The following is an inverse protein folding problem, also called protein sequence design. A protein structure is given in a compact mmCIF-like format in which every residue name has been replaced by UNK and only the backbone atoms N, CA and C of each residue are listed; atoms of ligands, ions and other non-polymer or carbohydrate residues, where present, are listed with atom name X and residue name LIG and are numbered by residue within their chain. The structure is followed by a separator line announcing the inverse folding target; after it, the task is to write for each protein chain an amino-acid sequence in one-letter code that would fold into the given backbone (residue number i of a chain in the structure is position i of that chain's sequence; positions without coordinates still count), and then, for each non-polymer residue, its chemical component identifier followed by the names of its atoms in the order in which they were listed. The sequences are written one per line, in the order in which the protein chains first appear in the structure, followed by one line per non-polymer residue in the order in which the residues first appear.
data_IF_585526554181
#
_entry.id   IF_585526554181
#
_cell.length_a   1.000
_cell.length_b   1.000
_cell.length_c   1.000
_cell.angle_alpha   90.00
_cell.angle_beta   90.00
_cell.angle_gamma   90.00
#
_symmetry.space_group_name_H-M   'P 1'
#
loop_
_entity.id
_entity.type
_entity.pdbx_description
1 polymer ?
#
# COMPACT_ATOMS: atom_id res chain seq x y z
N UNK A 1 -10.76 -17.06 -23.77
CA UNK A 1 -11.03 -16.23 -24.93
C UNK A 1 -12.03 -15.54 -23.73
N UNK A 2 -11.98 -14.56 -23.35
CA UNK A 2 -12.38 -12.78 -22.34
C UNK A 2 -13.64 -12.13 -23.34
N UNK A 3 -14.70 -12.34 -23.23
CA UNK A 3 -15.59 -11.80 -23.61
C UNK A 3 -15.39 -10.12 -23.95
N UNK A 4 -14.46 -9.49 -24.53
CA UNK A 4 -14.58 -7.99 -24.93
C UNK A 4 -16.02 -7.00 -24.73
N UNK A 5 -17.16 -7.78 -24.68
CA UNK A 5 -18.01 -6.82 -25.06
C UNK A 5 -19.20 -6.01 -24.01
N UNK A 6 -18.31 -6.43 -22.82
CA UNK A 6 -18.56 -5.94 -21.57
C UNK A 6 -18.32 -4.34 -21.32
N UNK A 7 -17.78 -4.04 -22.49
CA UNK A 7 -17.24 -2.54 -21.70
C UNK A 7 -17.96 -1.19 -22.09
N UNK A 8 -19.36 -1.30 -22.45
CA UNK A 8 -20.01 -0.33 -22.53
C UNK A 8 -21.19 -0.53 -21.31
N UNK A 9 -21.44 -0.41 -20.32
CA UNK A 9 -22.93 0.67 -19.77
C UNK A 9 -21.86 1.54 -19.22
N UNK A 10 -22.48 2.71 -19.51
CA UNK A 10 -22.43 3.96 -18.99
C UNK A 10 -23.16 4.04 -17.31
N UNK A 11 -22.22 4.11 -16.36
CA UNK A 11 -22.83 3.83 -15.16
C UNK A 11 -24.08 5.75 -14.93
N UNK A 12 -25.16 4.89 -14.12
CA UNK A 12 -26.07 6.08 -14.15
C UNK A 12 -25.66 6.65 -12.29
N UNK A 13 -25.35 7.69 -11.98
CA UNK A 13 -24.96 8.09 -10.72
C UNK A 13 -26.05 7.86 -9.06
N UNK A 14 -25.39 7.20 -8.71
CA UNK A 14 -26.38 6.42 -7.30
C UNK A 14 -26.82 7.47 -6.12
N UNK A 15 -28.32 7.40 -6.21
CA UNK A 15 -28.96 8.74 -5.32
C UNK A 15 -28.71 8.20 -4.03
N UNK A 16 -27.81 9.10 -3.48
CA UNK A 16 -27.75 8.81 -2.10
C UNK A 16 -27.76 10.44 -1.05
N UNK A 17 -28.13 10.21 -0.01
CA UNK A 17 -28.91 11.38 1.07
C UNK A 17 -28.44 12.30 1.72
N UNK A 18 -28.13 13.31 2.45
CA UNK A 18 -27.79 14.57 2.52
C UNK A 18 -26.60 14.33 3.46
N UNK A 19 -25.39 15.04 3.33
CA UNK A 19 -24.36 15.02 3.60
C UNK A 19 -24.34 16.02 5.43
N UNK A 20 -23.42 15.54 5.85
CA UNK A 20 -23.02 16.15 7.28
C UNK A 20 -21.32 16.62 7.39
N UNK A 21 -21.14 17.87 7.72
CA UNK A 21 -20.00 18.13 7.90
C UNK A 21 -19.00 17.16 8.06
N UNK A 22 -17.69 16.54 7.77
CA UNK A 22 -17.38 15.47 7.38
C UNK A 22 -15.39 15.91 7.80
N UNK A 23 -14.99 15.26 8.48
CA UNK A 23 -13.05 15.47 8.19
C UNK A 23 -12.45 15.26 7.32
N UNK A 24 -11.52 16.46 6.45
CA UNK A 24 -11.41 16.47 5.98
C UNK A 24 -9.97 15.24 4.84
N UNK A 25 -9.66 14.81 5.66
CA UNK A 25 -8.75 13.45 6.04
C UNK A 25 -8.72 12.64 4.38
N UNK A 26 -9.82 12.04 4.52
CA UNK A 26 -9.58 10.43 3.47
C UNK A 26 -10.39 10.93 2.64
N UNK A 27 -10.67 12.36 1.52
CA UNK A 27 -11.71 12.41 0.22
C UNK A 27 -10.65 12.05 -0.71
N UNK A 28 -11.51 11.36 -1.99
CA UNK A 28 -11.12 10.96 -3.29
C UNK A 28 -10.90 12.50 -3.83
N UNK A 29 -10.03 12.86 -4.56
CA UNK A 29 -9.95 14.45 -5.40
C UNK A 29 -8.56 14.91 -5.46
N UNK A 30 -9.20 16.62 -5.17
CA UNK A 30 -7.80 17.26 -4.99
C UNK A 30 -7.18 17.85 -3.95
N UNK A 31 -6.31 17.73 -3.96
CA UNK A 31 -5.34 18.04 -2.44
C UNK A 31 -6.08 19.59 -1.76
N UNK A 32 -6.08 20.09 -2.82
CA UNK A 32 -5.87 21.61 -2.33
C UNK A 32 -7.54 22.11 -2.59
N UNK A 33 -8.43 21.55 -3.41
CA UNK A 33 -9.88 21.96 -3.44
C UNK A 33 -10.85 20.69 -3.21
N UNK A 34 -10.61 19.65 -3.34
CA UNK A 34 -11.47 18.42 -2.97
C UNK A 34 -12.32 18.13 -4.38
N UNK A 35 -12.25 18.76 -5.42
CA UNK A 35 -12.67 18.53 -6.74
C UNK A 35 -11.91 17.43 -7.32
N UNK A 36 -12.92 16.99 -8.15
CA UNK A 36 -12.98 15.51 -9.03
C UNK A 36 -11.10 15.65 -9.73
N UNK A 37 -10.63 14.40 -10.25
CA UNK A 37 -9.44 14.38 -10.90
C UNK A 37 -10.08 14.08 -12.10
N UNK A 38 -9.34 15.16 -13.55
CA UNK A 38 -9.64 14.79 -14.51
C UNK A 38 -8.22 13.68 -15.44
N UNK A 39 -8.78 12.46 -15.87
CA UNK A 39 -7.33 11.66 -16.48
C UNK A 39 -7.13 11.77 -17.78
N UNK A 40 -6.11 11.90 -18.62
CA UNK A 40 -6.33 11.98 -19.93
C UNK A 40 -5.28 10.70 -20.22
N UNK A 41 -5.44 11.07 -21.69
CA UNK A 41 -4.19 9.28 -22.08
C UNK A 41 -2.66 9.81 -22.31
N UNK A 42 -3.49 11.54 -22.84
CA UNK A 42 -1.48 11.78 -22.90
C UNK A 42 -0.95 12.70 -21.67
N UNK A 43 0.16 13.07 -21.48
CA UNK A 43 0.71 13.44 -20.27
C UNK A 43 1.14 14.50 -20.97
N UNK A 44 0.94 16.00 -20.55
CA UNK A 44 1.13 17.46 -20.57
C UNK A 44 2.20 18.17 -19.57
N UNK A 45 2.74 19.10 -19.89
CA UNK A 45 3.77 20.13 -18.46
C UNK A 45 2.73 20.39 -18.11
N UNK A 46 3.11 20.29 -16.70
CA UNK A 46 2.08 20.56 -15.13
C UNK A 46 2.67 20.97 -14.46
N UNK A 47 2.71 22.42 -13.45
CA UNK A 47 3.70 22.86 -12.63
C UNK A 47 2.69 22.52 -11.47
N UNK A 48 3.88 22.09 -9.94
CA UNK A 48 3.15 21.40 -8.86
C UNK A 48 2.78 22.58 -8.30
N UNK A 49 1.34 22.32 -7.88
CA UNK A 49 1.01 23.65 -6.76
C UNK A 49 1.20 23.22 -5.57
N UNK A 50 2.73 22.38 -4.98
CA UNK A 50 2.95 22.69 -3.37
C UNK A 50 4.45 23.34 -3.78
N UNK A 51 5.22 22.50 -4.69
CA UNK A 51 6.31 22.08 -5.09
C UNK A 51 7.36 23.79 -5.98
N UNK A 52 6.22 23.83 -7.06
CA UNK A 52 6.26 24.67 -7.83
C UNK A 52 7.23 24.13 -9.49
N UNK A 53 7.56 22.87 -9.07
CA UNK A 53 8.27 22.10 -10.15
C UNK A 53 7.37 21.35 -11.43
N UNK A 54 8.04 21.59 -12.53
CA UNK A 54 7.40 20.95 -13.71
C UNK A 54 7.06 19.35 -13.99
N UNK A 55 6.34 19.35 -14.13
CA UNK A 55 6.24 17.65 -14.13
C UNK A 55 5.61 17.27 -15.48
N UNK A 56 5.89 16.38 -16.18
CA UNK A 56 5.08 15.67 -17.39
C UNK A 56 3.86 14.93 -17.15
N UNK A 57 2.35 15.45 -16.55
CA UNK A 57 1.95 14.44 -15.58
C UNK A 57 0.04 14.53 -16.21
N UNK A 58 -0.69 13.25 -16.47
CA UNK A 58 -1.94 12.85 -17.32
C UNK A 58 -2.60 13.35 -16.18
N UNK A 59 -2.56 13.80 -15.14
CA UNK A 59 -4.07 13.99 -14.26
C UNK A 59 -3.93 15.71 -13.92
N UNK A 60 -4.90 16.13 -13.72
CA UNK A 60 -4.68 17.34 -12.79
C UNK A 60 -6.57 17.72 -12.07
N UNK A 61 -6.95 18.31 -11.12
CA UNK A 61 -8.56 18.67 -11.20
C UNK A 61 -9.12 19.78 -12.34
N UNK A 62 -10.49 19.33 -12.19
CA UNK A 62 -11.34 20.47 -13.29
C UNK A 62 -10.58 21.80 -12.96
N UNK A 63 -9.89 22.50 -11.78
CA UNK A 63 -9.64 23.76 -11.50
C UNK A 63 -8.41 23.79 -11.82
N UNK A 64 -7.30 22.85 -13.05
CA UNK A 64 -5.97 22.69 -13.14
C UNK A 64 -5.11 22.38 -12.11
N UNK A 65 -5.47 22.39 -10.68
CA UNK A 65 -4.19 22.01 -9.93
C UNK A 65 -3.74 20.48 -9.90
N UNK A 66 -2.59 20.35 -10.65
CA UNK A 66 -1.53 19.24 -9.69
C UNK A 66 -0.64 18.86 -8.99
N UNK A 67 -0.43 18.10 -8.52
CA UNK A 67 0.31 17.75 -7.06
C UNK A 67 1.12 16.72 -7.47
N UNK A 68 2.57 16.62 -7.45
CA UNK A 68 4.05 15.87 -7.88
C UNK A 68 3.30 14.71 -6.57
N UNK A 69 4.14 13.38 -7.26
CA UNK A 69 4.35 12.33 -6.05
C UNK A 69 4.80 12.42 -5.05
N UNK A 70 5.69 13.10 -4.91
CA UNK A 70 6.55 13.45 -4.17
C UNK A 70 5.95 14.62 -3.03
N UNK A 71 5.64 15.11 -3.33
CA UNK A 71 4.68 16.73 -2.49
C UNK A 71 3.45 15.30 -2.12
N UNK A 72 2.59 14.78 -2.42
CA UNK A 72 1.61 14.21 -2.39
C UNK A 72 1.78 12.75 -1.16
N UNK A 73 3.30 11.97 -1.25
CA UNK A 73 3.65 11.29 0.07
C UNK A 73 4.05 11.82 1.10
N UNK A 74 4.79 13.14 1.05
CA UNK A 74 5.48 14.16 1.55
C UNK A 74 5.07 14.32 3.23
N UNK A 75 3.77 14.66 3.10
CA UNK A 75 3.03 14.17 4.38
C UNK A 75 2.68 12.95 5.45
N UNK A 76 2.44 12.07 4.48
CA UNK A 76 2.13 10.51 4.92
C UNK A 76 3.53 9.95 5.22
N UNK A 77 4.63 10.01 4.93
CA UNK A 77 5.79 9.15 5.55
C UNK A 77 5.98 9.81 6.64
N UNK A 78 6.07 10.93 7.26
CA UNK A 78 6.51 11.69 8.39
C UNK A 78 5.15 10.93 9.80
N UNK A 79 3.89 10.38 9.30
CA UNK A 79 3.07 10.13 10.55
C UNK A 79 2.99 8.28 10.08
N UNK A 80 3.39 8.06 9.17
CA UNK A 80 3.34 5.92 9.34
C UNK A 80 4.56 5.32 10.12
N UNK A 81 5.80 5.77 9.15
CA UNK A 81 6.97 5.76 10.16
C UNK A 81 7.00 5.31 11.25
N UNK A 82 6.74 6.66 12.50
CA UNK A 82 7.42 5.98 13.72
C UNK A 82 5.96 4.75 14.36
N UNK A 83 4.99 5.26 13.64
CA UNK A 83 4.13 4.30 14.27
C UNK A 83 4.65 2.64 13.79
N UNK A 84 4.97 2.20 12.71
CA UNK A 84 5.66 1.14 12.15
C UNK A 84 6.73 0.58 13.05
N UNK A 85 7.91 1.95 12.89
CA UNK A 85 9.13 1.41 13.96
C UNK A 85 8.93 1.37 15.13
N UNK A 86 7.74 0.94 15.82
CA UNK A 86 7.23 1.25 17.07
C UNK A 86 6.29 0.24 17.60
N UNK A 87 5.17 -0.55 16.00
CA UNK A 87 4.65 -1.44 16.22
C UNK A 87 5.10 -2.65 16.54
N UNK A 88 4.38 -3.51 17.39
CA UNK A 88 4.47 -4.93 17.82
C UNK A 88 3.57 -5.41 17.22
N UNK A 89 2.55 -5.06 16.62
CA UNK A 89 1.46 -5.20 15.84
C UNK A 89 1.91 -6.81 14.74
N UNK A 90 1.39 -8.30 14.86
CA UNK A 90 1.93 -9.00 14.26
C UNK A 90 0.46 -9.42 12.88
N UNK A 91 -0.04 -9.28 12.75
CA UNK A 91 -1.18 -8.82 11.49
C UNK A 91 -0.95 -7.92 11.00
N UNK A 92 -0.78 -8.26 9.74
CA UNK A 92 -0.23 -7.02 8.71
C UNK A 92 -1.57 -6.46 8.48
N UNK A 93 -2.61 -7.04 8.10
CA UNK A 93 -3.63 -6.06 8.05
C UNK A 93 -4.58 -4.93 9.48
N UNK A 94 -4.27 -5.52 10.18
CA UNK A 94 -4.32 -4.48 11.03
C UNK A 94 -3.48 -3.34 10.98
N UNK A 95 -2.38 -3.73 11.03
CA UNK A 95 -1.22 -2.46 11.08
C UNK A 95 -1.45 -1.52 9.43
N UNK A 96 -2.05 -2.32 8.36
CA UNK A 96 -2.33 -1.44 7.73
C UNK A 96 -3.43 -0.61 7.70
N UNK A 97 -4.59 -1.16 8.30
CA UNK A 97 -5.63 -0.31 9.18
C UNK A 97 -5.41 0.73 9.77
N UNK A 98 -4.23 0.58 10.57
CA UNK A 98 -4.01 1.62 11.61
C UNK A 98 -3.24 2.67 10.29
N UNK A 99 -2.61 2.41 9.93
CA UNK A 99 -1.37 3.12 9.33
C UNK A 99 -2.91 4.09 7.72
N UNK A 100 -3.68 3.18 7.34
CA UNK A 100 -4.91 3.83 6.28
C UNK A 100 -5.48 4.52 6.71
N UNK A 101 -5.51 4.58 7.84
CA UNK A 101 -6.69 5.45 8.98
C UNK A 101 -5.94 6.83 9.41
N UNK A 102 -4.36 7.06 9.40
CA UNK A 102 -3.93 8.58 9.77
C UNK A 102 -4.43 9.68 8.94
N UNK A 103 -4.75 10.57 9.13
CA UNK A 103 -5.31 12.10 8.91
C UNK A 103 -4.76 12.28 7.26
N UNK A 104 -3.25 11.74 7.29
CA UNK A 104 -2.64 12.17 6.01
C UNK A 104 -2.50 11.31 5.09
N UNK A 105 -3.16 10.02 4.73
CA UNK A 105 -3.26 8.94 4.54
C UNK A 105 -4.63 8.88 3.54
N UNK A 106 -4.48 10.08 2.65
CA UNK A 106 -5.55 9.74 1.05
C UNK A 106 -6.58 8.49 0.84
N UNK A 107 -7.50 8.68 0.29
CA UNK A 107 -8.17 7.72 -0.33
C UNK A 107 -7.40 6.90 -1.73
N UNK A 108 -6.66 7.75 -2.02
CA UNK A 108 -6.09 7.19 -3.58
C UNK A 108 -4.26 8.03 -3.72
N UNK A 109 -3.37 7.62 -3.44
CA UNK A 109 -2.51 8.42 -3.81
C UNK A 109 -1.26 7.43 -3.64
N UNK A 110 -0.05 7.95 -4.56
CA UNK A 110 0.92 7.20 -4.41
C UNK A 110 1.81 6.33 -2.91
N UNK A 111 1.58 7.02 -1.84
CA UNK A 111 1.73 6.61 -0.58
C UNK A 111 1.71 5.11 -0.52
N UNK A 112 0.25 4.72 -0.88
CA UNK A 112 0.22 3.53 -0.72
C UNK A 112 0.92 2.38 -1.22
N UNK A 113 2.10 2.87 -2.47
CA UNK A 113 3.20 2.33 -2.69
C UNK A 113 4.43 1.62 -1.65
N UNK A 114 4.24 3.01 -0.71
CA UNK A 114 5.20 2.55 0.40
C UNK A 114 4.97 1.93 1.79
N UNK A 115 3.82 2.03 2.02
CA UNK A 115 2.66 1.69 2.73
C UNK A 115 2.90 0.30 2.61
N UNK A 116 2.32 -0.55 2.02
CA UNK A 116 1.71 -2.29 1.29
C UNK A 116 3.63 -2.66 1.94
N UNK A 117 5.10 -2.57 1.52
CA UNK A 117 5.99 -3.03 1.71
C UNK A 117 6.38 -2.48 3.52
N UNK A 118 6.30 -1.06 3.97
CA UNK A 118 6.98 -1.18 4.81
C UNK A 118 5.91 -1.68 6.17
N UNK A 119 4.80 -2.32 5.91
CA UNK A 119 3.48 -3.00 7.08
C UNK A 119 3.90 -4.35 6.79
N UNK A 120 4.35 -5.08 5.27
CA UNK A 120 4.75 -6.33 5.54
C UNK A 120 6.08 -6.55 5.94
N UNK A 121 7.47 -5.42 5.93
CA UNK A 121 8.67 -5.59 6.75
C UNK A 121 8.61 -5.64 8.10
N UNK A 122 7.82 -5.07 8.78
CA UNK A 122 7.37 -4.62 10.02
C UNK A 122 6.31 -6.25 10.68
N UNK A 123 5.19 -6.50 9.97
CA UNK A 123 4.50 -7.51 10.83
C UNK A 123 5.45 -8.66 10.23
N UNK A 124 6.14 -8.51 9.34
CA UNK A 124 7.39 -9.76 9.04
C UNK A 124 8.46 -9.84 10.58
N UNK A 125 8.56 -9.03 10.56
CA UNK A 125 9.63 -9.24 11.92
C UNK A 125 9.34 -9.38 13.05
N UNK A 126 8.23 -8.84 13.34
CA UNK A 126 6.97 -8.54 14.32
C UNK A 126 6.85 -10.67 15.28
N UNK A 127 6.71 -11.31 13.91
CA UNK A 127 6.18 -12.90 13.65
C UNK A 127 7.51 -13.49 13.52
N UNK A 128 8.70 -13.16 14.30
CA UNK A 128 10.14 -13.70 14.33
C UNK A 128 10.91 -13.47 13.11
N UNK A 129 10.73 -12.85 11.36
CA UNK A 129 11.30 -13.38 10.71
C UNK A 129 12.67 -12.33 10.84
N UNK A 130 13.41 -12.79 9.94
CA UNK A 130 14.59 -12.60 9.75
C UNK A 130 15.12 -11.16 8.89
N UNK A 131 15.51 -10.08 9.23
CA UNK A 131 15.39 -9.12 8.07
C UNK A 131 16.94 -8.70 8.18
N UNK A 132 17.18 -8.46 6.54
CA UNK A 132 18.94 -8.14 6.01
C UNK A 132 19.36 -7.03 7.16
N UNK A 133 20.80 -7.44 7.52
CA UNK A 133 21.60 -6.89 8.08
C UNK A 133 20.86 -6.56 9.58
N UNK A 134 20.47 -7.65 10.22
CA UNK A 134 19.91 -8.22 11.33
C UNK A 134 21.46 -8.67 11.94
N UNK A 135 22.47 -8.42 12.67
CA UNK A 135 23.31 -9.09 13.40
C UNK A 135 23.12 -10.19 13.80
N UNK A 136 23.51 -11.67 12.86
CA UNK A 136 23.40 -12.67 13.35
C UNK A 136 24.14 -13.00 14.66
N UNK A 137 23.54 -12.60 16.05
CA UNK A 137 24.35 -13.49 17.40
C UNK A 137 24.14 -14.69 16.83
N UNK A 138 25.46 -15.49 16.66
CA UNK A 138 25.20 -16.61 17.15
C UNK A 138 25.25 -17.06 18.42
N UNK A 139 24.18 -17.41 18.93
CA UNK A 139 23.60 -18.09 20.34
C UNK A 139 22.53 -19.35 19.82
N UNK A 140 23.20 -20.34 19.97
CA UNK A 140 22.96 -21.69 19.73
C UNK A 140 22.21 -21.43 21.21
N UNK A 141 20.81 -21.31 20.94
CA UNK A 141 20.24 -21.15 22.41
C UNK A 141 19.25 -22.32 22.13
N UNK A 142 19.33 -23.48 23.39
CA UNK A 142 18.00 -24.54 23.61
C UNK A 142 16.54 -23.87 23.94
N UNK A 143 15.94 -24.38 23.18
CA UNK A 143 14.80 -24.48 23.32
C UNK A 143 14.16 -23.87 25.01
N UNK A 144 14.18 -22.34 24.82
CA UNK A 144 13.43 -21.98 26.22
C UNK A 144 12.58 -20.97 25.92
N UNK A 145 11.23 -21.06 26.65
CA UNK A 145 10.15 -20.28 26.74
C UNK A 145 10.19 -19.12 26.66
N UNK A 146 9.97 -18.06 25.81
CA UNK A 146 9.47 -16.82 25.90
C UNK A 146 8.99 -16.60 26.87
N UNK A 147 9.40 -15.86 28.43
CA UNK A 147 8.99 -15.38 29.01
C UNK A 147 8.83 -13.48 28.85
N UNK A 148 7.38 -13.49 28.00
CA UNK A 148 6.54 -12.69 28.13
C UNK A 148 6.73 -11.36 29.28
N UNK A 149 7.81 -10.30 29.50
CA UNK A 149 8.12 -9.15 30.24
C UNK A 149 7.30 -8.46 29.26
N UNK A 150 6.85 -7.10 29.64
CA UNK A 150 6.16 -5.75 29.04
C UNK A 150 7.20 -5.41 28.53
N UNK A 151 7.69 -4.62 27.06
CA UNK A 151 8.15 -3.64 26.70
C UNK A 151 8.53 -2.85 26.91
N UNK A 152 9.51 -2.06 27.81
CA UNK A 152 9.63 -0.43 27.98
C UNK A 152 9.16 0.27 27.08
N UNK A 153 8.48 1.56 27.02
CA UNK A 153 8.00 2.49 26.38
C UNK A 153 9.37 3.15 25.94
N UNK A 154 10.34 3.30 25.92
CA UNK A 154 11.34 3.65 25.11
C UNK A 154 12.54 2.49 24.44
N UNK A 155 12.03 0.80 23.79
CA UNK A 155 13.09 0.01 23.31
C UNK A 155 13.60 0.94 22.32
N UNK A 156 14.63 0.70 22.03
CA UNK A 156 15.57 1.35 20.83
C UNK A 156 15.18 1.22 19.24
N UNK A 157 14.54 1.50 18.59
CA UNK A 157 14.04 1.17 17.29
C UNK A 157 15.03 0.22 16.83
N UNK A 158 14.50 -0.97 16.19
CA UNK A 158 15.53 -2.12 15.89
C UNK A 158 16.16 -1.56 13.86
N UNK A 159 17.34 -1.56 14.13
CA UNK A 159 18.04 -1.32 13.04
C UNK A 159 17.79 -1.57 11.64
N UNK A 160 17.86 -2.86 11.91
CA UNK A 160 17.18 -3.63 10.82
C UNK A 160 16.43 -3.68 10.13
N UNK A 161 14.86 -3.15 11.02
CA UNK A 161 14.08 -3.20 10.40
C UNK A 161 14.02 -1.05 9.70
N UNK A 162 14.84 -0.51 11.00
CA UNK A 162 14.71 0.94 10.39
C UNK A 162 15.18 0.94 8.84
N UNK A 163 16.63 -0.13 8.36
CA UNK A 163 17.29 0.39 7.32
C UNK A 163 16.29 -0.69 6.43
N UNK A 164 15.89 -1.84 6.61
CA UNK A 164 14.70 -2.23 5.56
C UNK A 164 13.63 -1.35 5.02
N UNK A 165 12.94 -0.57 5.72
CA UNK A 165 11.98 0.03 6.14
C UNK A 165 12.15 1.34 4.92
N UNK A 166 13.21 2.13 5.29
CA UNK A 166 14.40 2.36 4.27
C UNK A 166 14.60 2.60 3.32
N UNK A 167 14.79 1.27 2.61
CA UNK A 167 15.15 1.18 1.23
C UNK A 167 14.02 0.39 0.82
N UNK A 168 12.72 -0.09 1.49
CA UNK A 168 11.69 -0.19 0.75
C UNK A 168 11.11 1.37 0.37
N UNK A 169 11.27 2.45 1.18
CA UNK A 169 10.71 3.79 0.65
C UNK A 169 11.41 4.05 -0.54
N UNK A 170 12.71 4.19 -0.31
CA UNK A 170 13.56 4.54 -1.61
C UNK A 170 12.89 3.91 -3.01
N UNK A 171 13.11 2.38 -2.56
CA UNK A 171 11.94 1.59 -3.90
C UNK A 171 10.98 1.82 -4.22
N UNK A 172 10.00 2.48 -3.30
CA UNK A 172 8.80 2.22 -3.73
C UNK A 172 8.21 4.07 -4.25
N UNK A 173 9.27 4.33 -4.07
CA UNK A 173 9.15 6.09 -4.55
C UNK A 173 9.63 6.40 -6.05
N UNK A 174 9.92 4.91 -6.44
CA UNK A 174 10.34 5.37 -7.69
C UNK A 174 9.43 4.74 -8.72
N UNK A 175 8.35 4.02 -8.12
CA UNK A 175 6.90 3.75 -8.76
C UNK A 175 6.10 5.12 -8.92
N UNK A 176 5.61 5.49 -9.91
CA UNK A 176 4.63 6.92 -9.97
C UNK A 176 3.09 6.39 -9.93
N UNK A 177 2.87 7.60 -9.42
CA UNK A 177 1.13 7.80 -9.52
C UNK A 177 0.68 7.22 -11.29
N UNK A 178 -0.81 6.73 -11.03
CA UNK A 178 -1.12 6.37 -12.26
C UNK A 178 -0.83 4.90 -13.54
N UNK A 179 0.40 4.67 -12.51
CA UNK A 179 0.79 2.79 -13.19
C UNK A 179 -0.60 1.94 -12.93
N UNK A 180 -1.73 1.71 -12.41
CA UNK A 180 -3.10 0.61 -12.33
C UNK A 180 -3.13 0.98 -13.22
N UNK A 181 -3.57 2.79 -13.61
CA UNK A 181 -4.42 2.48 -15.05
C UNK A 181 -3.81 2.30 -16.00
N UNK A 182 -2.91 3.11 -16.32
CA UNK A 182 -1.96 3.68 -17.45
C UNK A 182 -0.85 2.50 -18.01
N UNK A 183 -0.12 1.73 -16.76
CA UNK A 183 0.28 0.78 -17.33
C UNK A 183 0.40 -1.08 -16.88
N UNK A 184 -1.00 -1.08 -16.52
CA UNK A 184 -1.85 -1.97 -15.80
C UNK A 184 -0.73 -2.63 -14.91
N UNK A 185 0.01 -1.76 -13.97
CA UNK A 185 0.76 -2.46 -12.68
C UNK A 185 0.48 -1.56 -11.19
N UNK A 186 -0.40 -2.17 -10.82
CA UNK A 186 -0.67 -1.65 -9.41
C UNK A 186 0.36 -1.09 -8.53
N UNK A 187 0.56 0.07 -7.98
CA UNK A 187 1.46 0.15 -7.11
C UNK A 187 1.66 -0.57 -5.31
N UNK A 188 0.40 -0.99 -5.10
CA UNK A 188 0.52 -1.85 -3.91
C UNK A 188 1.77 -3.76 -4.28
N UNK A 189 1.06 -3.90 -5.48
CA UNK A 189 1.42 -5.30 -6.03
C UNK A 189 3.08 -4.98 -5.88
N UNK A 190 3.78 -4.00 -6.89
CA UNK A 190 4.63 -3.25 -6.65
C UNK A 190 5.42 -3.41 -5.46
N UNK A 191 4.75 -2.69 -4.60
CA UNK A 191 5.00 -2.61 -2.83
C UNK A 191 5.54 -4.56 -2.69
N UNK A 192 4.24 -5.11 -2.78
CA UNK A 192 4.56 -6.64 -2.56
C UNK A 192 6.00 -7.44 -2.86
N UNK A 193 5.83 -6.65 -4.20
CA UNK A 193 7.16 -7.42 -4.75
C UNK A 193 8.59 -6.95 -4.34
N UNK A 194 8.47 -5.70 -4.02
CA UNK A 194 9.72 -4.68 -3.36
C UNK A 194 10.30 -5.70 -2.00
N UNK A 195 8.49 -5.66 -1.27
CA UNK A 195 8.62 -6.08 0.28
C UNK A 195 9.70 -7.90 0.09
N UNK A 196 9.50 -8.47 -1.02
CA UNK A 196 10.11 -9.68 -1.27
C UNK A 196 11.66 -10.38 -1.49
N UNK A 197 11.85 -8.66 -2.38
CA UNK A 197 12.87 -8.56 -2.83
C UNK A 197 13.69 -8.10 -2.08
N UNK A 198 13.70 -7.00 -1.08
CA UNK A 198 14.52 -7.02 0.14
C UNK A 198 14.64 -7.76 1.17
N UNK A 199 13.75 -9.14 1.30
CA UNK A 199 13.93 -10.15 2.28
C UNK A 199 15.24 -11.16 1.59
N UNK A 200 14.75 -11.04 0.02
CA UNK A 200 15.64 -12.15 -0.44
C UNK A 200 16.91 -11.73 -1.12
N UNK A 201 17.34 -10.31 -0.99
CA UNK A 201 18.58 -9.45 -1.65
C UNK A 201 18.15 -9.73 -3.15
N UNK A 202 17.09 -9.29 -3.39
CA UNK A 202 16.93 -10.26 -5.22
C UNK A 202 17.87 -8.67 -5.68
N UNK A 203 18.12 -9.07 -7.20
CA UNK A 203 18.89 -8.06 -8.19
C UNK A 203 18.73 -8.94 -9.43
N UNK A 204 18.68 -7.89 -10.45
CA UNK A 204 18.50 -8.49 -12.09
C UNK A 204 19.32 -9.34 -12.39
N UNK A 205 20.51 -9.84 -11.71
CA UNK A 205 21.35 -10.89 -12.16
C UNK A 205 21.54 -12.12 -11.08
N UNK A 206 20.56 -11.96 -9.67
CA UNK A 206 20.44 -12.91 -8.74
C UNK A 206 19.42 -14.21 -9.01
N UNK A 207 20.02 -15.22 -10.09
CA UNK A 207 19.35 -16.11 -10.55
C UNK A 207 18.54 -16.68 -10.10
N UNK A 208 18.24 -16.87 -8.44
CA UNK A 208 17.53 -17.79 -7.71
C UNK A 208 16.70 -17.19 -7.12
N UNK A 209 16.82 -15.60 -6.66
CA UNK A 209 15.59 -14.80 -5.84
C UNK A 209 15.37 -14.15 -6.91
N UNK A 210 15.63 -13.84 -8.21
CA UNK A 210 15.13 -13.08 -8.69
C UNK A 210 13.64 -13.29 -9.21
N UNK A 211 12.95 -14.86 -9.65
CA UNK A 211 11.97 -15.11 -9.81
C UNK A 211 11.01 -14.85 -8.97
N UNK A 212 11.53 -14.90 -7.70
CA UNK A 212 10.20 -14.88 -6.39
C UNK A 212 9.35 -13.84 -6.20
N UNK A 213 10.13 -12.89 -6.20
CA UNK A 213 9.42 -11.00 -6.32
C UNK A 213 8.67 -10.86 -7.03
N UNK A 214 9.03 -11.67 -8.80
CA UNK A 214 7.86 -11.52 -9.93
C UNK A 214 6.73 -12.29 -9.41
N UNK A 215 7.13 -13.23 -9.30
CA UNK A 215 6.01 -14.43 -8.74
C UNK A 215 4.59 -13.54 -7.86
N UNK A 216 5.50 -12.99 -7.02
CA UNK A 216 4.36 -12.72 -6.20
C UNK A 216 3.89 -11.00 -6.67
N UNK A 217 4.43 -10.75 -7.02
CA UNK A 217 3.17 -9.36 -8.27
C UNK A 217 2.19 -9.93 -8.77
N UNK A 218 2.66 -10.84 -9.80
CA UNK A 218 1.66 -11.62 -10.50
C UNK A 218 0.65 -11.93 -10.01
N UNK A 219 0.64 -12.76 -8.52
CA UNK A 219 -0.20 -12.94 -8.32
C UNK A 219 -1.18 -12.19 -7.48
N UNK A 220 -0.87 -11.58 -6.78
CA UNK A 220 -1.23 -10.25 -6.52
C UNK A 220 -1.92 -8.97 -7.69
N UNK A 221 -1.07 -9.12 -8.90
CA UNK A 221 -2.14 -8.82 -10.09
C UNK A 221 -3.38 -9.37 -10.40
N UNK A 222 -3.23 -10.54 -10.50
CA UNK A 222 -4.15 -11.51 -10.79
C UNK A 222 -5.50 -11.79 -10.16
N UNK A 223 -5.38 -11.32 -8.45
CA UNK A 223 -5.83 -10.99 -7.85
C UNK A 223 -7.03 -9.52 -7.40
N UNK A 224 -5.68 -8.69 -8.29
CA UNK A 224 -6.35 -7.58 -8.55
C UNK A 224 -7.66 -7.41 -9.45
N UNK A 225 -6.99 -7.96 -11.07
CA UNK A 225 -8.09 -8.16 -11.94
C UNK A 225 -9.37 -9.10 -11.67
N UNK A 226 -9.26 -10.00 -11.05
CA UNK A 226 -10.44 -11.03 -10.75
C UNK A 226 -11.24 -9.79 -9.95
N UNK A 227 -11.07 -9.20 -8.97
CA UNK A 227 -11.85 -8.15 -8.09
C UNK A 227 -12.48 -7.08 -9.48
N UNK A 228 -11.34 -6.54 -9.58
CA UNK A 228 -11.88 -5.38 -10.98
C UNK A 228 -11.44 -4.16 -9.96
N UNK A 229 -12.30 -3.12 -11.17
CA UNK A 229 -11.97 -1.47 -10.74
C UNK A 229 -13.14 -1.45 -10.82
N UNK A 230 -13.32 0.00 -10.73
CA UNK A 230 -12.13 1.40 -10.63
C UNK A 230 -10.97 1.15 -9.50
N UNK A 231 -10.26 1.79 -9.67
CA UNK A 231 -9.11 2.06 -8.39
C UNK A 231 -9.48 2.13 -7.26
N UNK A 232 -8.97 1.22 -6.13
CA UNK A 232 -9.38 1.95 -4.85
C UNK A 232 -7.82 1.28 -3.79
N UNK A 233 -6.62 2.08 -3.87
CA UNK A 233 -5.90 2.09 -3.15
C UNK A 233 -5.86 1.05 -1.55
N UNK A 234 -6.98 1.64 -1.08
CA UNK A 234 -6.75 0.46 0.05
C UNK A 234 -7.29 -0.54 -0.32
N UNK A 235 -8.56 -0.80 -0.93
CA UNK A 235 -8.81 -2.54 -1.30
C UNK A 235 -7.64 -3.05 -1.98
N UNK A 236 -6.64 -2.30 -3.35
CA UNK A 236 -5.63 -3.75 -3.68
C UNK A 236 -4.49 -3.57 -2.73
N UNK A 237 -4.27 -2.55 -1.38
CA UNK A 237 -3.49 -2.82 -0.37
C UNK A 237 -3.52 -3.87 0.03
N UNK A 238 -4.85 -4.01 0.87
CA UNK A 238 -5.42 -5.62 1.67
C UNK A 238 -5.44 -6.83 0.59
N UNK A 239 -5.51 -6.61 -0.58
CA UNK A 239 -5.39 -7.94 -1.14
C UNK A 239 -3.98 -8.19 -1.35
N UNK A 240 -3.10 -7.17 -1.65
CA UNK A 240 -1.20 -7.66 -1.97
C UNK A 240 -0.91 -8.30 -0.62
N UNK A 241 -1.43 -7.09 0.79
CA UNK A 241 -1.07 -8.16 1.94
C UNK A 241 -1.44 -9.14 2.05
N UNK A 242 -3.03 -9.57 2.00
CA UNK A 242 -3.16 -11.12 2.21
C UNK A 242 -2.19 -11.87 1.61
N UNK A 243 -2.51 -11.57 0.03
CA UNK A 243 -1.67 -12.74 -0.70
C UNK A 243 0.00 -12.78 -0.05
N UNK A 244 0.99 -11.77 -0.17
CA UNK A 244 2.05 -11.43 0.14
C UNK A 244 2.14 -12.48 1.70
N UNK A 245 1.33 -12.07 2.65
CA UNK A 245 1.42 -12.96 3.49
C UNK A 245 1.22 -14.46 4.21
N UNK A 246 0.81 -14.92 2.85
CA UNK A 246 0.02 -15.95 2.80
C UNK A 246 1.55 -16.90 1.95
N UNK A 247 2.04 -16.08 1.15
CA UNK A 247 3.23 -16.53 0.35
C UNK A 247 4.37 -16.18 1.30
N UNK A 248 4.22 -15.47 1.89
CA UNK A 248 5.57 -15.15 3.12
C UNK A 248 6.07 -16.70 4.19
N UNK A 249 4.43 -16.88 4.35
CA UNK A 249 4.22 -18.90 5.28
C UNK A 249 4.63 -19.29 4.31
N UNK A 250 4.33 -19.57 3.10
CA UNK A 250 4.56 -20.97 2.12
C UNK A 250 6.12 -20.81 1.88
N UNK A 251 6.58 -19.64 1.22
CA UNK A 251 7.75 -19.89 0.92
C UNK A 251 9.13 -19.28 1.94
N UNK A 252 8.92 -18.87 3.50
CA UNK A 252 9.84 -18.57 4.20
C UNK A 252 9.47 -19.08 5.31
N UNK A 253 8.48 -20.14 5.64
CA UNK A 253 7.94 -20.54 6.74
C UNK A 253 7.73 -19.48 8.34
N UNK A 254 7.87 -17.90 7.61
CA UNK A 254 6.77 -17.06 9.04
C UNK A 254 5.50 -16.84 8.51
N UNK A 255 4.56 -17.55 9.35
CA UNK A 255 3.15 -17.00 9.27
C UNK A 255 2.89 -15.67 10.22
N UNK A 256 1.90 -15.36 9.61
CA UNK A 256 1.35 -13.45 9.72
C UNK A 256 0.15 -13.47 9.72
N UNK A 257 -0.56 -13.68 11.30
CA UNK A 257 -2.05 -13.76 11.42
C UNK A 257 -2.81 -12.63 10.32
N UNK A 258 -3.97 -13.41 9.85
CA UNK A 258 -4.91 -12.39 9.09
C UNK A 258 -5.92 -12.25 9.44
N UNK A 259 -6.48 -10.98 10.35
CA UNK A 259 -7.93 -10.38 10.20
C UNK A 259 -8.59 -10.35 9.37
N UNK A 260 -10.07 -10.93 9.73
CA UNK A 260 -11.37 -10.44 8.38
C UNK A 260 -11.51 -8.66 8.75
N UNK A 261 -11.58 -8.11 7.59
CA UNK A 261 -11.34 -6.62 7.42
C UNK A 261 -12.57 -5.88 7.35
N UNK A 262 -13.34 -5.24 7.50
CA UNK A 262 -14.41 -4.42 7.02
C UNK A 262 -14.21 -3.09 6.61
N UNK A 263 -14.72 -2.59 5.37
CA UNK A 263 -14.32 -1.26 5.02
C UNK A 263 -15.15 0.10 5.70
N UNK A 264 -14.37 0.85 6.38
CA UNK A 264 -14.95 1.95 6.80
C UNK A 264 -14.83 3.73 6.08
N UNK A 265 -14.10 2.75 4.63
CA UNK A 265 -13.81 4.41 3.71
C UNK A 265 -14.69 4.61 3.14
N UNK A 266 -16.18 3.59 3.01
CA UNK A 266 -17.15 3.18 1.84
C UNK A 266 -17.51 4.88 1.20
N UNK A 267 -17.92 5.73 1.91
CA UNK A 267 -18.58 7.30 2.17
C UNK A 267 -17.22 8.29 1.89
N UNK A 268 -16.20 7.76 1.56
CA UNK A 268 -15.16 9.03 1.20
C UNK A 268 -14.34 8.71 -0.21
N UNK A 269 -14.70 7.43 -0.26
CA UNK A 269 -14.63 6.90 -1.89
C UNK A 269 -15.68 7.01 -3.17
N UNK A 270 -15.32 8.24 -3.86
CA UNK A 270 -16.90 8.12 -5.22
C UNK A 270 -16.30 7.07 -5.98
N UNK A 271 -15.51 5.97 -6.16
CA UNK A 271 -15.31 5.11 -7.00
C UNK A 271 -15.22 3.97 -6.04
N UNK A 272 -16.42 3.42 -5.43
CA UNK A 272 -16.25 2.23 -4.43
C UNK A 272 -17.20 1.24 -5.31
N UNK A 273 -16.77 -0.20 -5.26
CA UNK A 273 -17.55 -0.96 -5.97
C UNK A 273 -18.97 -1.25 -4.96
N UNK A 274 -18.60 -0.97 -3.83
CA UNK A 274 -20.61 -1.20 -2.70
C UNK A 274 -19.96 -2.65 -3.09
N UNK A 275 -21.09 -3.24 -3.09
CA UNK A 275 -21.61 -4.65 -2.17
C UNK A 275 -20.48 -5.47 -3.19
N UNK A 276 -20.01 -5.38 -4.50
CA UNK A 276 -18.78 -6.19 -5.14
C UNK A 276 -17.27 -6.41 -4.19
N UNK A 277 -17.23 -5.52 -3.81
CA UNK A 277 -15.93 -5.11 -3.07
C UNK A 277 -15.87 -6.69 -2.07
N UNK A 278 -14.81 -6.66 -2.08
CA UNK A 278 -14.81 -7.84 -1.11
C UNK A 278 -14.67 -7.78 0.42
N UNK A 279 -14.56 -6.49 0.73
CA UNK A 279 -14.14 -5.77 1.94
C UNK A 279 -15.55 -5.31 2.40
N UNK A 280 -16.46 -5.61 1.42
CA UNK A 280 -17.60 -4.54 2.16
C UNK A 280 -18.38 -4.57 3.14
N UNK A 281 -18.91 -3.55 4.51
CA UNK A 281 -19.13 -4.18 5.44
C UNK A 281 -20.72 -4.79 5.85
N UNK A 282 -21.66 -4.68 4.99
CA UNK A 282 -22.94 -5.37 4.84
C UNK A 282 -22.87 -6.71 4.34
N UNK A 283 -21.67 -7.52 4.16
CA UNK A 283 -22.05 -8.73 3.48
C UNK A 283 -22.17 -9.86 4.97
#
# INVERSE_FOLDING_TARGET
MTDIKRIEKAQEPCCCAPEKPQAPSHESGCLLCGKPLVYWPEAKSRVCAICGKTFEANCACEDGHFVCDDCHRAGADAFFLPLLLSSTEKDPLKLFEQVVSLPRVHMHGPEHHCIVPCVLLTAYRNNGGQLPGASSGLHAASPSVPSAAPRAPFSPVDPALENSVKEALRRSKQVPGGTCGYWGVCGAAAGAGIYMSILLGSNPVHKDAWPIPQQLVADCLQKIAEVGGPRCCKRTGRLCITIAAERTAEWLGIDMPLSEIRCRFLRQNRECLGPDCPYFPLR
#
